data_IF_146539471607
#
_entry.id   IF_146539471607
#
_cell.length_a   1.000
_cell.length_b   1.000
_cell.length_c   1.000
_cell.angle_alpha   90.00
_cell.angle_beta   90.00
_cell.angle_gamma   90.00
#
_symmetry.space_group_name_H-M   'P 1'
#
loop_
_entity.id
_entity.type
_entity.pdbx_description
1 polymer ?
#
# COMPACT_ATOMS: atom_id res chain seq x y z
N UNK A 1 64.25 -71.22 51.64
CA UNK A 1 64.31 -69.44 50.81
C UNK A 1 63.56 -69.74 49.64
N UNK A 2 62.13 -70.08 49.51
CA UNK A 2 61.06 -69.34 49.17
C UNK A 2 60.82 -69.53 47.66
N UNK A 3 59.73 -70.06 47.34
CA UNK A 3 59.26 -70.04 46.28
C UNK A 3 58.12 -68.91 45.65
N UNK A 4 58.43 -68.23 44.60
CA UNK A 4 57.03 -67.46 44.10
C UNK A 4 57.15 -67.16 42.33
N UNK A 5 56.19 -67.94 42.16
CA UNK A 5 55.52 -67.88 40.42
C UNK A 5 54.99 -67.12 39.95
N UNK A 6 55.02 -65.76 39.09
CA UNK A 6 54.13 -65.05 38.96
C UNK A 6 54.26 -64.58 37.14
N UNK A 7 53.30 -65.36 36.62
CA UNK A 7 52.44 -64.84 35.78
C UNK A 7 52.40 -64.31 34.42
N UNK A 8 51.68 -64.48 33.28
CA UNK A 8 51.54 -64.39 32.22
C UNK A 8 50.64 -63.19 31.88
N UNK A 9 50.84 -62.16 31.68
CA UNK A 9 49.77 -61.72 30.76
C UNK A 9 49.96 -60.47 29.15
N UNK A 10 49.66 -60.96 28.60
CA UNK A 10 49.01 -60.58 27.15
C UNK A 10 48.69 -59.34 26.97
N UNK A 11 49.21 -58.24 27.09
CA UNK A 11 48.33 -57.05 26.75
C UNK A 11 47.63 -56.85 25.23
N UNK A 12 46.29 -57.29 25.39
CA UNK A 12 45.87 -56.98 23.82
C UNK A 12 45.13 -55.41 24.09
N UNK A 13 45.58 -54.86 22.69
CA UNK A 13 45.68 -53.34 22.67
C UNK A 13 44.15 -53.82 21.82
N UNK A 14 43.33 -53.21 22.43
CA UNK A 14 42.01 -52.88 22.50
C UNK A 14 41.69 -51.37 21.39
N UNK A 15 41.58 -51.38 20.03
CA UNK A 15 41.29 -50.75 19.15
C UNK A 15 39.93 -50.07 19.86
N UNK A 16 39.60 -48.99 20.28
CA UNK A 16 38.88 -48.39 20.70
C UNK A 16 38.10 -47.70 19.35
N UNK A 17 37.58 -47.57 18.47
CA UNK A 17 36.91 -47.52 17.57
C UNK A 17 35.73 -46.23 18.18
N UNK A 18 36.07 -45.28 18.82
CA UNK A 18 35.07 -44.14 18.90
C UNK A 18 33.79 -43.98 17.93
N UNK A 19 32.87 -43.70 18.05
CA UNK A 19 31.73 -43.22 17.14
C UNK A 19 32.29 -41.47 16.99
N UNK A 20 32.44 -41.93 15.31
CA UNK A 20 32.74 -40.82 14.40
C UNK A 20 31.48 -39.30 14.82
N UNK A 21 31.56 -38.96 15.10
CA UNK A 21 31.05 -37.59 15.23
C UNK A 21 30.57 -37.28 13.98
N UNK A 22 29.63 -37.58 12.95
CA UNK A 22 29.33 -36.62 11.94
C UNK A 22 28.94 -35.54 12.22
N UNK A 23 30.25 -34.13 12.10
CA UNK A 23 28.94 -32.86 11.83
C UNK A 23 28.59 -32.88 11.02
N UNK A 24 26.87 -32.82 11.46
CA UNK A 24 25.43 -32.91 10.47
C UNK A 24 26.10 -31.09 9.99
N UNK A 25 26.62 -30.99 8.96
CA UNK A 25 26.77 -29.15 8.46
C UNK A 25 25.24 -29.06 7.85
N UNK A 26 24.62 -27.98 8.83
CA UNK A 26 23.41 -28.00 8.55
C UNK A 26 23.43 -27.01 7.39
N UNK A 27 22.37 -27.68 5.94
CA UNK A 27 22.73 -27.16 4.65
C UNK A 27 21.95 -25.77 4.54
N UNK A 28 22.25 -24.75 3.18
CA UNK A 28 21.99 -24.08 3.66
C UNK A 28 20.35 -24.12 2.93
N UNK A 29 19.04 -23.72 3.33
CA UNK A 29 17.57 -24.07 2.94
C UNK A 29 17.73 -23.47 1.23
N UNK A 30 17.24 -23.94 0.86
CA UNK A 30 16.86 -24.01 -0.88
C UNK A 30 15.65 -23.24 -1.11
N UNK A 31 15.70 -22.65 -2.27
CA UNK A 31 14.13 -21.59 -2.53
C UNK A 31 14.58 -20.14 -2.45
N UNK A 32 12.83 -19.90 -2.27
CA UNK A 32 12.58 -18.46 -2.70
C UNK A 32 11.57 -18.40 -1.22
N UNK A 33 11.09 -17.53 -0.44
CA UNK A 33 9.65 -17.46 -0.45
C UNK A 33 9.17 -16.06 -1.54
N UNK A 34 8.10 -15.77 -1.14
CA UNK A 34 6.99 -14.29 -2.22
C UNK A 34 6.38 -13.80 -0.97
N UNK A 35 6.00 -12.21 -0.79
CA UNK A 35 4.55 -11.75 -0.39
C UNK A 35 3.62 -12.02 -1.86
N UNK A 36 2.65 -12.34 -1.32
CA UNK A 36 1.48 -12.07 -2.62
C UNK A 36 0.14 -11.60 -2.19
N UNK A 37 -0.83 -11.66 -2.94
CA UNK A 37 -2.24 -11.04 -3.13
C UNK A 37 -2.66 -12.67 -2.46
N UNK A 38 -3.81 -12.47 -1.99
CA UNK A 38 -4.56 -13.90 -1.23
C UNK A 38 -4.74 -15.04 -2.42
N UNK A 39 -4.80 -14.41 -3.71
CA UNK A 39 -4.78 -15.54 -4.83
C UNK A 39 -3.48 -16.30 -5.32
N UNK A 40 -2.68 -15.54 -4.77
CA UNK A 40 -1.38 -16.05 -5.49
C UNK A 40 -0.50 -14.99 -6.14
N UNK A 41 -1.78 -13.99 -6.30
CA UNK A 41 -1.07 -13.23 -7.82
C UNK A 41 0.16 -12.29 -7.51
N UNK A 42 0.98 -11.70 -8.35
CA UNK A 42 2.08 -10.65 -8.17
C UNK A 42 1.32 -9.31 -7.40
N UNK A 43 2.40 -8.58 -6.96
CA UNK A 43 1.69 -7.36 -6.51
C UNK A 43 3.10 -6.58 -7.11
N UNK A 44 2.82 -5.34 -8.15
CA UNK A 44 4.14 -4.52 -8.49
C UNK A 44 4.51 -3.73 -7.34
N UNK A 45 5.94 -4.23 -7.18
CA UNK A 45 7.20 -4.00 -6.17
C UNK A 45 6.85 -4.37 -4.65
N UNK A 46 6.15 -5.62 -4.64
CA UNK A 46 5.59 -6.30 -3.37
C UNK A 46 4.70 -5.09 -2.26
N UNK A 47 4.20 -3.74 -2.91
CA UNK A 47 3.37 -2.66 -2.49
C UNK A 47 2.02 -2.99 -1.98
N UNK A 48 1.93 -3.62 -0.92
CA UNK A 48 0.16 -3.34 -0.54
C UNK A 48 -0.68 -1.99 0.27
N UNK A 49 -1.50 -2.20 0.08
CA UNK A 49 -2.70 -1.25 0.49
C UNK A 49 -2.49 -1.35 2.03
N UNK A 50 -2.82 -2.45 2.74
CA UNK A 50 -3.31 -2.94 3.73
C UNK A 50 -2.15 -4.22 4.07
N UNK A 51 -2.05 -4.07 5.62
CA UNK A 51 -1.39 -5.72 6.32
C UNK A 51 -2.06 -6.85 5.65
N UNK A 52 -3.64 -6.62 6.06
CA UNK A 52 -4.64 -7.92 5.62
C UNK A 52 -4.61 -8.37 4.21
N UNK A 53 -3.92 -7.53 3.45
CA UNK A 53 -3.98 -8.25 1.68
C UNK A 53 -2.29 -8.96 1.81
N UNK A 54 -1.47 -8.95 2.67
CA UNK A 54 -0.19 -9.69 2.63
C UNK A 54 -0.25 -10.74 2.90
N UNK A 55 -0.25 -12.10 1.68
CA UNK A 55 -0.36 -13.32 1.99
C UNK A 55 1.38 -13.97 1.13
N UNK A 56 1.74 -15.13 2.51
CA UNK A 56 2.92 -15.97 2.28
C UNK A 56 2.80 -16.92 0.95
N UNK A 57 3.85 -16.74 0.15
CA UNK A 57 3.76 -18.26 -0.61
C UNK A 57 4.98 -18.66 -0.74
N UNK A 58 5.25 -20.32 -0.66
CA UNK A 58 6.13 -20.47 -0.96
C UNK A 58 6.96 -21.25 -2.32
N UNK A 59 5.96 -20.64 -3.57
CA UNK A 59 6.32 -21.40 -4.39
C UNK A 59 7.48 -20.52 -5.52
N UNK A 60 7.38 -20.89 -6.60
CA UNK A 60 8.14 -20.01 -7.90
C UNK A 60 6.91 -19.04 -8.25
N UNK A 61 7.34 -17.70 -8.49
CA UNK A 61 6.39 -16.34 -8.97
C UNK A 61 5.73 -17.02 -10.37
N UNK A 62 4.71 -16.05 -10.80
CA UNK A 62 3.86 -16.71 -12.20
C UNK A 62 5.01 -17.10 -13.90
N UNK A 63 4.47 -17.90 -14.08
CA UNK A 63 4.92 -19.03 -15.30
C UNK A 63 6.42 -19.73 -14.85
N UNK A 64 6.96 -19.37 -13.54
CA UNK A 64 7.84 -20.49 -13.32
C UNK A 64 7.41 -21.93 -13.25
N UNK A 65 8.36 -22.95 -13.71
CA UNK A 65 7.86 -24.05 -12.70
C UNK A 65 7.55 -24.80 -11.70
N UNK A 66 6.37 -25.22 -11.57
CA UNK A 66 6.21 -25.27 -9.93
C UNK A 66 7.35 -26.07 -8.84
N UNK A 67 8.32 -26.06 -9.40
CA UNK A 67 9.41 -26.83 -8.29
C UNK A 67 10.41 -25.61 -8.56
N UNK A 68 10.80 -24.40 -9.34
CA UNK A 68 11.53 -23.63 -9.54
C UNK A 68 11.55 -22.43 -8.49
N UNK A 69 12.61 -22.85 -7.66
CA UNK A 69 13.05 -21.68 -6.31
C UNK A 69 11.60 -22.49 -5.45
N UNK A 70 11.07 -23.19 -5.26
CA UNK A 70 9.92 -23.96 -4.47
C UNK A 70 11.38 -23.95 -2.86
N UNK A 71 10.31 -23.98 -1.72
CA UNK A 71 11.59 -24.65 -0.82
C UNK A 71 11.33 -26.18 -0.25
N UNK A 72 12.42 -26.51 0.50
CA UNK A 72 11.98 -28.07 0.85
C UNK A 72 10.95 -28.38 1.38
N UNK A 73 10.63 -29.45 1.39
CA UNK A 73 9.45 -30.32 1.57
C UNK A 73 9.63 -30.07 3.02
N UNK A 74 8.59 -29.64 4.15
CA UNK A 74 8.56 -29.85 5.77
C UNK A 74 7.71 -28.66 6.17
N UNK A 75 7.74 -28.50 7.65
CA UNK A 75 7.01 -27.10 8.38
C UNK A 75 8.13 -26.25 8.46
N UNK A 76 7.60 -24.94 8.61
CA UNK A 76 8.39 -23.78 8.37
C UNK A 76 7.58 -23.10 9.57
N UNK A 77 8.35 -22.12 10.39
CA UNK A 77 7.78 -20.73 10.90
C UNK A 77 8.08 -19.44 10.44
N UNK A 78 7.35 -18.91 10.37
CA UNK A 78 7.12 -17.46 9.78
C UNK A 78 7.37 -16.37 10.80
N UNK A 79 7.95 -15.13 10.45
CA UNK A 79 7.79 -13.72 11.31
C UNK A 79 7.59 -12.79 10.03
N UNK A 80 7.29 -11.69 10.97
CA UNK A 80 7.27 -10.26 10.18
C UNK A 80 8.29 -9.22 10.93
N UNK A 81 9.28 -8.75 10.37
CA UNK A 81 9.76 -7.70 11.26
C UNK A 81 10.27 -6.63 10.45
N UNK A 82 10.75 -5.24 10.80
CA UNK A 82 11.20 -4.11 10.67
C UNK A 82 12.25 -4.74 9.52
N UNK A 83 12.66 -3.84 8.19
CA UNK A 83 13.43 -4.30 7.17
C UNK A 83 14.86 -4.33 8.29
N UNK A 84 15.14 -3.90 9.07
CA UNK A 84 16.91 -4.70 9.29
C UNK A 84 16.69 -6.06 9.72
N UNK A 85 15.51 -6.75 10.51
CA UNK A 85 15.27 -7.49 11.22
C UNK A 85 15.59 -7.52 12.54
N UNK A 86 15.49 -6.20 13.35
CA UNK A 86 15.92 -5.51 14.79
C UNK A 86 14.82 -5.96 15.66
N UNK A 87 13.76 -5.24 14.79
CA UNK A 87 12.28 -5.12 15.39
C UNK A 87 11.36 -6.02 15.27
N UNK A 88 10.85 -6.91 16.52
CA UNK A 88 9.42 -7.95 16.04
C UNK A 88 8.45 -7.08 15.43
N UNK A 89 7.91 -7.24 14.42
CA UNK A 89 6.61 -6.47 14.63
C UNK A 89 5.51 -8.11 14.88
N UNK A 90 5.40 -9.23 14.40
CA UNK A 90 4.45 -10.10 14.51
C UNK A 90 4.00 -10.31 16.20
N UNK A 91 2.85 -10.05 16.62
CA UNK A 91 2.34 -9.90 17.97
C UNK A 91 1.93 -11.46 18.73
N UNK A 92 1.80 -12.58 17.56
CA UNK A 92 1.08 -14.08 18.30
C UNK A 92 2.45 -14.94 18.56
N UNK A 93 2.26 -16.05 19.37
CA UNK A 93 3.43 -16.85 19.50
C UNK A 93 3.71 -17.44 17.99
N UNK A 94 5.17 -17.89 17.65
CA UNK A 94 5.28 -18.59 16.61
C UNK A 94 4.94 -19.84 16.60
N UNK A 95 4.65 -20.83 16.97
CA UNK A 95 4.13 -22.07 16.74
C UNK A 95 2.49 -21.48 16.26
N UNK A 96 1.87 -20.64 16.54
CA UNK A 96 0.63 -20.56 15.45
C UNK A 96 1.34 -20.17 14.03
N UNK A 97 2.46 -19.23 14.27
CA UNK A 97 3.04 -18.89 12.91
C UNK A 97 3.46 -20.01 12.30
N UNK A 98 2.78 -21.20 11.76
CA UNK A 98 3.50 -22.20 11.00
C UNK A 98 2.76 -22.87 9.77
N UNK A 99 3.48 -23.06 8.45
CA UNK A 99 2.98 -23.82 7.49
C UNK A 99 3.67 -24.70 7.04
N UNK A 100 2.64 -26.00 6.12
CA UNK A 100 3.55 -27.48 5.76
C UNK A 100 3.96 -26.64 4.11
N UNK A 101 4.92 -27.09 3.29
CA UNK A 101 5.73 -27.06 2.44
C UNK A 101 5.68 -28.91 1.60
N UNK A 102 5.39 -28.96 0.81
CA UNK A 102 5.09 -30.22 -0.04
C UNK A 102 5.53 -30.03 -1.55
N UNK A 103 6.34 -30.96 -2.33
CA UNK A 103 6.16 -30.76 -3.59
C UNK A 103 7.27 -29.23 -3.72
N UNK A 104 7.10 -28.42 -3.13
CA UNK A 104 7.78 -26.84 -3.23
C UNK A 104 6.77 -25.91 -3.21
N UNK A 105 5.55 -26.23 -2.94
CA UNK A 105 4.75 -25.58 -2.40
C UNK A 105 4.45 -25.61 -0.90
N UNK A 106 3.23 -24.09 -0.35
CA UNK A 106 2.91 -24.36 0.72
C UNK A 106 1.31 -25.43 0.27
N UNK A 107 1.08 -25.87 1.48
CA UNK A 107 -0.22 -27.24 1.28
C UNK A 107 -1.27 -26.92 2.05
N UNK A 108 -0.15 -26.15 3.70
CA UNK A 108 -1.39 -25.99 4.36
C UNK A 108 -0.99 -25.00 5.45
N UNK A 109 -1.81 -24.44 6.34
CA UNK A 109 -1.80 -23.85 7.59
C UNK A 109 -1.78 -25.18 8.54
N UNK A 110 -0.69 -24.71 9.41
CA UNK A 110 -0.41 -25.79 10.57
C UNK A 110 0.05 -25.13 12.05
N UNK A 111 -0.61 -24.17 11.98
CA UNK A 111 -0.52 -23.27 13.39
C UNK A 111 -0.84 -24.07 14.29
N UNK A 112 -0.04 -23.91 15.67
CA UNK A 112 -0.72 -24.94 16.75
C UNK A 112 -1.78 -24.76 17.42
N UNK A 113 -2.72 -23.65 17.39
CA UNK A 113 -3.86 -22.96 17.69
C UNK A 113 -3.18 -21.66 19.22
N UNK A 114 -1.88 -21.65 19.37
CA UNK A 114 -2.00 -21.34 20.66
C UNK A 114 -2.25 -18.90 19.94
N UNK A 115 -2.53 -18.75 19.14
CA UNK A 115 -3.14 -17.93 18.30
C UNK A 115 -4.71 -17.63 17.44
N UNK A 116 -4.91 -16.42 17.26
CA UNK A 116 -6.03 -16.67 15.78
C UNK A 116 -5.54 -17.24 14.48
N UNK A 117 -6.30 -17.79 13.89
CA UNK A 117 -5.87 -18.71 12.89
C UNK A 117 -5.36 -17.45 11.74
N UNK A 118 -4.29 -17.73 10.76
CA UNK A 118 -3.95 -16.78 9.79
C UNK A 118 -4.39 -17.53 8.85
N UNK A 119 -5.59 -16.45 8.53
CA UNK A 119 -6.79 -16.82 6.80
C UNK A 119 -5.58 -17.31 5.65
N UNK A 120 -6.21 -18.27 4.79
CA UNK A 120 -5.41 -18.95 3.56
C UNK A 120 -6.10 -18.66 2.42
N UNK A 121 -5.36 -18.53 1.15
CA UNK A 121 -5.88 -18.81 -0.39
C UNK A 121 -5.52 -19.29 -0.92
N UNK A 122 -6.67 -19.56 -2.07
CA UNK A 122 -6.26 -20.37 -2.94
C UNK A 122 -4.95 -19.37 -3.89
N UNK A 123 -3.75 -20.53 -3.92
CA UNK A 123 -2.94 -20.07 -4.69
C UNK A 123 -3.20 -20.22 -6.34
N UNK A 124 -3.46 -19.73 -7.07
CA UNK A 124 -3.88 -19.38 -8.23
C UNK A 124 -3.10 -20.40 -9.73
N UNK A 125 -1.46 -19.86 -9.40
CA UNK A 125 -0.66 -20.15 -10.37
C UNK A 125 0.02 -21.48 -10.17
N UNK A 126 -0.40 -22.15 -8.92
CA UNK A 126 0.03 -23.62 -8.72
C UNK A 126 -1.87 -24.35 -8.05
N UNK A 127 -2.58 -23.79 -8.74
CA UNK A 127 -4.07 -24.91 -8.02
C UNK A 127 -3.97 -26.34 -8.32
N UNK A 128 -3.43 -26.72 -9.52
CA UNK A 128 -3.12 -28.16 -9.83
C UNK A 128 -2.67 -29.08 -8.88
N UNK A 129 -1.77 -28.64 -8.16
CA UNK A 129 -1.08 -29.04 -7.06
C UNK A 129 -1.48 -28.97 -5.76
N UNK A 130 -2.43 -28.40 -5.88
CA UNK A 130 -3.18 -27.69 -4.23
C UNK A 130 -2.33 -26.77 -3.51
N UNK A 131 -1.64 -26.04 -4.65
CA UNK A 131 -0.72 -25.01 -3.47
C UNK A 131 -1.97 -23.53 -2.70
N UNK A 132 -1.17 -23.08 -1.68
CA UNK A 132 -2.07 -22.35 -0.98
C UNK A 132 -1.43 -21.17 -0.43
N UNK A 133 -1.76 -19.70 -0.35
CA UNK A 133 -1.05 -19.14 0.17
C UNK A 133 -1.58 -18.97 1.55
N UNK A 134 -0.95 -18.21 2.63
CA UNK A 134 -0.91 -17.92 4.16
C UNK A 134 -0.74 -16.18 4.75
N UNK A 135 -1.79 -15.74 4.88
CA UNK A 135 -2.15 -14.28 5.43
C UNK A 135 -1.40 -14.28 6.32
N UNK A 136 -0.10 -13.45 6.02
CA UNK A 136 0.65 -13.23 7.54
C UNK A 136 0.51 -12.02 8.60
N UNK A 137 -0.89 -11.47 8.20
CA UNK A 137 -1.36 -11.52 9.40
C UNK A 137 -2.55 -12.37 9.54
N UNK A 138 -3.19 -12.60 11.14
CA UNK A 138 -4.27 -13.41 11.57
C UNK A 138 -5.56 -13.05 11.18
N UNK A 139 -6.52 -13.37 11.70
CA UNK A 139 -8.04 -12.62 11.13
C UNK A 139 -8.34 -11.77 12.53
N UNK A 140 -7.77 -11.38 13.03
CA UNK A 140 -7.67 -10.21 13.58
C UNK A 140 -6.93 -9.53 13.19
N UNK A 141 -7.18 -9.13 12.04
CA UNK A 141 -6.54 -8.61 11.06
C UNK A 141 -6.08 -6.74 11.37
N UNK A 142 -5.33 -5.60 11.38
CA UNK A 142 -4.80 -4.56 11.48
C UNK A 142 -4.23 -4.53 12.79
N UNK A 143 -4.55 -5.49 13.37
CA UNK A 143 -3.94 -5.61 15.36
C UNK A 143 -2.75 -6.80 15.12
N UNK A 144 -2.77 -7.57 14.07
CA UNK A 144 -2.32 -8.97 14.71
C UNK A 144 0.02 -8.45 14.30
N UNK A 145 -0.10 -7.90 13.18
CA UNK A 145 1.25 -7.43 13.09
C UNK A 145 1.49 -5.98 13.38
N UNK A 146 2.07 -5.72 14.19
CA UNK A 146 2.11 -4.15 14.13
C UNK A 146 3.16 -3.49 13.42
N UNK A 147 2.96 -1.68 13.39
CA UNK A 147 3.21 -0.92 11.70
C UNK A 147 5.18 -0.92 12.40
N UNK A 148 5.79 -1.18 10.84
CA UNK A 148 7.35 -0.53 11.00
C UNK A 148 7.32 0.43 11.26
N UNK A 149 8.38 0.83 12.20
CA UNK A 149 9.30 1.75 12.25
C UNK A 149 9.71 2.44 11.44
N UNK A 150 10.08 2.03 10.32
CA UNK A 150 10.45 2.39 9.00
C UNK A 150 9.64 3.30 8.50
N UNK A 151 9.78 4.77 8.42
CA UNK A 151 8.66 5.89 7.80
C UNK A 151 8.68 5.55 5.99
N UNK A 152 9.14 4.26 5.51
CA UNK A 152 9.14 4.13 3.76
C UNK A 152 8.07 3.30 3.97
N UNK A 153 7.15 2.87 5.23
CA UNK A 153 6.25 1.48 5.53
C UNK A 153 7.03 0.11 4.89
N UNK A 154 8.31 -0.49 5.14
CA UNK A 154 8.69 -1.43 4.74
C UNK A 154 8.85 -2.44 5.58
N UNK A 155 8.63 -3.84 5.33
CA UNK A 155 8.59 -4.94 6.24
C UNK A 155 9.42 -5.91 5.50
N UNK A 156 9.96 -6.56 6.85
CA UNK A 156 10.29 -8.07 6.20
C UNK A 156 9.88 -9.22 6.77
N UNK A 157 9.05 -10.41 5.89
CA UNK A 157 8.95 -11.61 6.27
C UNK A 157 9.96 -12.67 6.07
N UNK A 158 10.01 -13.45 7.32
CA UNK A 158 11.25 -14.38 7.43
C UNK A 158 10.10 -15.93 7.47
N UNK A 159 10.80 -16.68 6.67
CA UNK A 159 10.58 -18.13 6.76
C UNK A 159 11.98 -19.17 7.08
N UNK A 160 11.70 -20.32 8.27
CA UNK A 160 12.80 -21.03 8.34
C UNK A 160 11.80 -22.46 8.60
N UNK A 161 13.11 -23.46 8.63
CA UNK A 161 12.76 -24.40 8.53
C UNK A 161 12.79 -24.97 9.93
N UNK A 162 11.29 -25.66 10.62
CA UNK A 162 11.07 -25.75 12.45
C UNK A 162 12.52 -26.42 12.63
N UNK A 163 13.30 -27.55 11.94
CA UNK A 163 14.08 -28.05 12.59
C UNK A 163 15.65 -27.25 12.98
N UNK A 164 15.39 -26.03 12.06
CA UNK A 164 16.39 -24.82 12.06
C UNK A 164 16.01 -23.70 13.00
N UNK A 165 15.18 -23.30 13.15
CA UNK A 165 14.80 -22.64 13.90
C UNK A 165 15.11 -22.16 16.23
N UNK A 166 15.48 -21.85 16.28
CA UNK A 166 16.24 -21.85 17.68
C UNK A 166 15.35 -21.03 18.84
N UNK A 167 14.66 -21.46 20.25
CA UNK A 167 14.45 -21.06 20.99
C UNK A 167 12.69 -21.56 21.24
N UNK A 168 12.12 -21.29 21.75
CA UNK A 168 11.04 -21.58 22.65
C UNK A 168 10.38 -21.01 21.61
N UNK A 169 9.19 -21.83 20.72
CA UNK A 169 8.29 -21.42 19.64
C UNK A 169 6.95 -20.72 20.45
N UNK A 170 6.91 -21.39 21.64
CA UNK A 170 5.54 -20.80 22.63
C UNK A 170 5.83 -19.31 22.61
N UNK A 171 6.90 -18.69 21.90
CA UNK A 171 7.32 -17.38 22.75
C UNK A 171 6.76 -16.42 21.62
N UNK A 172 6.34 -15.20 21.65
CA UNK A 172 6.38 -14.18 20.67
C UNK A 172 7.66 -13.66 20.14
N UNK A 173 8.44 -13.23 21.06
CA UNK A 173 10.09 -13.23 21.04
C UNK A 173 10.76 -13.97 21.01
N UNK A 174 11.21 -15.08 20.96
CA UNK A 174 12.14 -16.40 21.42
C UNK A 174 13.70 -15.65 21.66
N UNK A 175 14.15 -15.88 22.66
CA UNK A 175 15.68 -14.94 22.87
C UNK A 175 16.47 -16.61 21.63
N UNK A 176 17.28 -15.72 20.93
CA UNK A 176 18.47 -16.65 20.73
C UNK A 176 19.75 -15.95 20.44
N UNK A 177 21.18 -16.72 19.82
CA UNK A 177 22.30 -15.91 19.86
C UNK A 177 22.90 -15.66 18.94
N UNK A 178 24.13 -15.16 18.82
CA UNK A 178 24.47 -14.36 17.69
C UNK A 178 24.33 -14.96 16.11
N UNK A 179 23.43 -14.09 15.14
CA UNK A 179 23.03 -14.29 14.14
C UNK A 179 21.63 -14.65 13.91
N UNK A 180 20.59 -14.63 14.46
CA UNK A 180 19.61 -14.93 14.62
C UNK A 180 18.44 -13.60 14.95
N UNK A 181 17.45 -13.42 14.13
CA UNK A 181 16.43 -12.57 14.87
C UNK A 181 15.21 -13.29 15.23
N UNK A 182 14.95 -13.36 16.60
CA UNK A 182 13.96 -13.94 17.33
C UNK A 182 13.73 -15.49 16.63
N UNK A 183 14.71 -16.03 16.83
CA UNK A 183 14.86 -17.60 16.84
C UNK A 183 15.22 -17.85 15.09
N UNK A 184 14.92 -17.12 14.25
CA UNK A 184 15.06 -17.31 12.89
C UNK A 184 16.40 -16.65 12.17
N UNK A 185 17.19 -17.91 12.42
CA UNK A 185 19.02 -17.82 11.76
C UNK A 185 18.88 -17.11 10.10
N UNK A 186 19.35 -16.42 10.81
CA UNK A 186 19.82 -15.87 8.91
C UNK A 186 20.42 -16.63 7.62
N UNK A 187 21.02 -17.12 8.23
CA UNK A 187 22.06 -18.36 7.08
C UNK A 187 20.75 -19.06 6.59
N UNK A 188 19.65 -19.47 7.57
CA UNK A 188 19.13 -20.80 7.89
C UNK A 188 17.22 -20.35 7.02
N UNK A 189 17.24 -18.98 7.27
CA UNK A 189 15.90 -18.65 6.60
C UNK A 189 15.89 -18.08 5.34
N UNK A 190 14.75 -17.69 4.87
CA UNK A 190 14.26 -16.77 3.52
C UNK A 190 13.79 -15.47 4.16
N UNK A 191 13.93 -15.26 3.17
CA UNK A 191 13.15 -13.56 3.72
C UNK A 191 12.63 -12.94 2.46
N UNK A 192 11.69 -11.71 2.13
CA UNK A 192 11.12 -11.06 1.20
C UNK A 192 10.93 -9.82 1.94
N UNK A 193 10.83 -8.79 1.50
CA UNK A 193 10.41 -7.54 1.64
C UNK A 193 9.20 -7.14 1.49
N UNK A 194 8.73 -6.24 1.48
CA UNK A 194 7.20 -6.15 1.61
C UNK A 194 6.92 -4.35 1.90
N UNK A 195 5.90 -3.86 1.26
CA UNK A 195 5.87 -2.59 1.86
C UNK A 195 3.62 -2.56 1.83
N UNK A 196 4.12 -2.23 2.93
CA UNK A 196 2.97 -1.74 3.63
C UNK A 196 2.95 0.03 3.66
N UNK A 197 2.08 0.41 2.63
CA UNK A 197 1.50 1.92 2.56
C UNK A 197 0.03 1.62 2.72
N UNK A 198 -0.48 2.45 3.50
CA UNK A 198 -2.02 2.73 3.52
C UNK A 198 -1.77 3.96 1.74
N UNK A 199 -2.75 3.13 0.36
CA UNK A 199 -2.38 3.69 -0.65
C UNK A 199 -3.65 5.18 -0.20
N UNK A 200 -3.18 5.80 0.15
CA UNK A 200 -3.58 7.44 0.12
C UNK A 200 -4.71 7.54 -0.97
N UNK A 201 -5.92 7.49 -0.86
CA UNK A 201 -7.02 7.65 -1.79
C UNK A 201 -6.76 8.73 -2.14
N UNK A 202 -6.14 9.04 -3.36
CA UNK A 202 -5.65 10.38 -4.03
C UNK A 202 -7.03 10.74 -5.03
N UNK A 203 -7.85 11.82 -4.95
CA UNK A 203 -8.96 12.11 -5.98
C UNK A 203 -7.96 13.36 -6.88
N UNK A 204 -8.68 14.18 -7.73
CA UNK A 204 -8.84 15.55 -8.50
C UNK A 204 -10.05 16.03 -8.28
N UNK A 205 -10.19 17.38 -7.99
CA UNK A 205 -10.85 18.51 -8.29
C UNK A 205 -10.76 19.43 -9.20
N UNK A 206 -11.90 19.11 -10.28
CA UNK A 206 -12.31 19.66 -11.67
C UNK A 206 -13.42 20.59 -11.46
N UNK A 207 -12.71 22.43 -11.59
CA UNK A 207 -13.13 23.30 -11.73
C UNK A 207 -13.67 24.21 -12.92
N UNK A 208 -14.65 24.20 -13.80
CA UNK A 208 -15.18 24.81 -15.00
C UNK A 208 -15.40 25.64 -14.82
N UNK A 209 -14.93 26.56 -15.77
CA UNK A 209 -15.24 28.13 -15.41
C UNK A 209 -16.37 28.48 -16.75
N UNK A 210 -17.44 28.96 -16.36
CA UNK A 210 -18.40 29.60 -17.41
C UNK A 210 -18.58 30.95 -16.90
N UNK A 211 -18.58 31.72 -18.40
CA UNK A 211 -19.21 33.15 -18.55
C UNK A 211 -20.17 32.96 -19.76
N UNK A 212 -21.12 34.13 -19.62
CA UNK A 212 -22.13 35.03 -20.07
C UNK A 212 -22.12 36.24 -20.36
N UNK A 213 -21.57 36.86 -21.56
CA UNK A 213 -22.12 37.89 -21.89
C UNK A 213 -23.31 39.01 -22.07
N UNK A 214 -24.15 37.91 -22.09
CA UNK A 214 -25.82 38.46 -22.44
C UNK A 214 -26.69 38.27 -21.12
N UNK A 215 -26.09 38.36 -20.03
CA UNK A 215 -26.38 37.95 -18.90
C UNK A 215 -26.38 36.76 -18.21
N UNK A 216 -27.66 36.79 -16.96
CA UNK A 216 -27.72 35.65 -16.22
C UNK A 216 -28.32 34.44 -16.90
N UNK A 217 -29.41 34.47 -17.68
CA UNK A 217 -30.22 34.21 -18.70
C UNK A 217 -29.72 33.21 -19.97
N UNK A 218 -28.01 33.91 -20.32
CA UNK A 218 -27.38 33.79 -21.64
C UNK A 218 -27.26 32.54 -21.43
N UNK A 219 -26.71 32.22 -22.93
CA UNK A 219 -25.56 30.96 -23.28
C UNK A 219 -24.98 30.79 -22.08
N UNK A 220 -23.94 30.28 -21.62
CA UNK A 220 -22.54 30.03 -20.82
C UNK A 220 -21.37 29.29 -21.93
N UNK A 221 -20.23 30.27 -21.83
CA UNK A 221 -19.10 29.63 -22.85
C UNK A 221 -17.96 29.24 -21.44
N UNK A 222 -17.10 28.43 -21.79
CA UNK A 222 -15.50 28.20 -21.30
C UNK A 222 -14.92 29.49 -21.29
N UNK A 223 -14.45 30.11 -19.84
CA UNK A 223 -13.35 31.08 -19.73
C UNK A 223 -12.22 30.64 -19.28
N UNK A 224 -11.26 30.92 -19.91
CA UNK A 224 -9.59 30.94 -19.46
C UNK A 224 -9.19 32.15 -18.48
N UNK A 225 -8.09 32.02 -17.64
CA UNK A 225 -7.55 33.42 -17.22
C UNK A 225 -8.08 33.13 -15.72
N UNK A 226 -9.44 32.39 -15.45
CA UNK A 226 -9.71 32.89 -14.25
C UNK A 226 -8.88 31.71 -12.54
N UNK A 227 -8.89 33.42 -11.83
CA UNK A 227 -8.05 32.50 -10.53
C UNK A 227 -9.16 31.60 -9.87
N UNK A 228 -8.84 30.05 -9.50
CA UNK A 228 -9.42 29.35 -8.44
C UNK A 228 -8.33 29.17 -7.50
N UNK A 229 -9.20 29.12 -6.42
CA UNK A 229 -8.36 28.29 -5.46
C UNK A 229 -9.04 27.24 -4.13
N UNK A 230 -8.20 26.32 -4.12
CA UNK A 230 -8.92 25.39 -3.03
C UNK A 230 -8.19 25.15 -1.77
N UNK A 231 -8.60 25.23 -0.92
CA UNK A 231 -8.24 25.21 0.43
C UNK A 231 -8.83 23.79 0.83
N UNK A 232 -7.82 23.24 2.03
CA UNK A 232 -7.93 22.05 2.51
C UNK A 232 -8.43 22.22 3.96
N UNK A 233 -8.22 21.19 4.98
CA UNK A 233 -8.70 21.62 6.58
C UNK A 233 -7.93 21.93 7.22
N UNK A 234 -6.96 22.05 6.74
CA UNK A 234 -5.35 22.64 7.38
C UNK A 234 -4.79 24.09 6.90
N UNK A 235 -6.13 24.40 6.42
CA UNK A 235 -6.29 25.88 5.51
C UNK A 235 -5.00 26.36 4.40
N UNK A 236 -4.24 25.05 4.02
CA UNK A 236 -3.37 25.62 3.12
C UNK A 236 -3.92 25.74 1.56
N UNK A 237 -3.46 26.44 1.02
CA UNK A 237 -4.39 27.30 -0.31
C UNK A 237 -3.40 26.85 -1.53
N UNK A 238 -4.33 26.18 -2.28
CA UNK A 238 -3.59 25.87 -3.92
C UNK A 238 -4.28 26.71 -4.99
N UNK A 239 -3.45 27.78 -5.44
CA UNK A 239 -4.33 28.25 -6.43
C UNK A 239 -3.73 27.72 -8.18
N UNK A 240 -4.84 27.98 -8.85
CA UNK A 240 -4.50 27.80 -10.23
C UNK A 240 -5.48 28.67 -10.88
N UNK A 241 -5.12 29.07 -12.28
CA UNK A 241 -5.99 29.66 -13.52
C UNK A 241 -6.75 29.09 -14.37
N UNK A 242 -7.97 29.12 -14.68
CA UNK A 242 -8.32 28.28 -15.43
C UNK A 242 -7.73 28.14 -16.78
N UNK A 243 -7.50 27.03 -17.77
CA UNK A 243 -6.43 26.72 -18.90
C UNK A 243 -6.94 27.21 -20.24
N UNK A 244 -6.21 28.03 -20.83
CA UNK A 244 -6.04 28.67 -21.94
C UNK A 244 -5.91 27.58 -23.57
N UNK A 245 -6.44 27.86 -24.47
CA UNK A 245 -6.35 26.98 -25.76
C UNK A 245 -4.95 26.33 -25.30
N UNK A 246 -3.92 26.31 -24.54
CA UNK A 246 -2.33 25.12 -24.39
C UNK A 246 -2.31 24.64 -23.77
N UNK A 247 -3.86 24.45 -22.50
CA UNK A 247 -3.79 23.79 -21.67
C UNK A 247 -4.92 22.70 -21.86
N UNK A 248 -4.76 21.49 -20.94
CA UNK A 248 -5.45 20.27 -21.18
C UNK A 248 -7.04 20.27 -21.68
N UNK A 249 -7.40 21.25 -21.12
CA UNK A 249 -8.63 21.29 -21.34
C UNK A 249 -9.13 23.11 -20.95
N UNK A 250 -9.66 23.71 -21.88
CA UNK A 250 -9.76 25.20 -22.01
C UNK A 250 -10.89 25.52 -21.09
N UNK A 251 -10.70 26.46 -20.25
CA UNK A 251 -11.77 26.94 -19.08
C UNK A 251 -11.83 26.18 -18.00
N UNK A 252 -11.19 25.05 -18.04
CA UNK A 252 -11.13 24.17 -16.90
C UNK A 252 -9.64 24.64 -15.94
N UNK A 253 -9.55 24.33 -14.47
CA UNK A 253 -8.40 23.99 -13.77
C UNK A 253 -8.64 22.66 -13.18
N UNK A 254 -7.57 21.83 -12.38
CA UNK A 254 -7.66 20.95 -12.13
C UNK A 254 -6.94 20.76 -10.63
N UNK A 255 -7.39 19.83 -9.48
CA UNK A 255 -6.42 19.83 -8.54
C UNK A 255 -6.24 18.12 -8.12
N UNK A 256 -5.07 17.85 -8.53
CA UNK A 256 -5.22 16.03 -8.04
C UNK A 256 -4.25 16.13 -7.51
N UNK A 257 -3.87 15.34 -6.49
CA UNK A 257 -3.21 14.81 -5.56
C UNK A 257 -3.73 14.93 -4.10
N UNK A 258 -4.93 15.09 -4.14
CA UNK A 258 -5.44 15.25 -2.84
C UNK A 258 -6.11 14.26 -2.42
N UNK A 259 -6.34 14.23 -0.82
CA UNK A 259 -6.39 12.88 0.18
C UNK A 259 -7.87 13.28 0.52
N UNK A 260 -8.31 12.29 1.25
CA UNK A 260 -9.53 12.67 2.05
C UNK A 260 -9.56 13.56 2.95
N UNK A 261 -10.81 14.41 3.34
CA UNK A 261 -10.78 15.54 3.83
C UNK A 261 -11.70 16.52 3.57
N UNK A 262 -11.36 17.74 4.29
CA UNK A 262 -12.75 18.69 4.15
C UNK A 262 -12.41 19.98 2.88
N UNK A 263 -12.47 20.69 1.95
CA UNK A 263 -12.01 21.39 1.01
C UNK A 263 -13.06 22.59 0.87
N UNK A 264 -12.61 23.51 0.57
CA UNK A 264 -13.19 25.23 0.29
C UNK A 264 -12.77 25.00 -1.13
N UNK A 265 -13.45 24.87 -2.45
CA UNK A 265 -13.34 25.34 -3.34
C UNK A 265 -13.90 27.16 -3.50
N UNK A 266 -13.20 27.85 -4.19
CA UNK A 266 -13.42 29.24 -4.65
C UNK A 266 -13.09 29.63 -6.17
N UNK A 267 -13.70 30.39 -6.54
CA UNK A 267 -13.34 31.56 -7.20
C UNK A 267 -13.08 33.14 -6.70
N UNK A 268 -12.02 33.78 -6.90
CA UNK A 268 -12.34 34.73 -6.85
C UNK A 268 -12.75 35.91 -7.89
N UNK A 269 -13.31 37.10 -7.30
CA UNK A 269 -13.69 38.17 -8.60
C UNK A 269 -12.88 38.46 -9.30
N UNK A 270 -13.39 39.02 -10.49
CA UNK A 270 -11.94 39.60 -11.56
C UNK A 270 -13.73 40.63 -12.30
N UNK A 271 -13.31 41.49 -11.94
CA UNK A 271 -13.78 42.64 -12.85
C UNK A 271 -15.38 43.08 -12.15
N UNK A 272 -16.50 43.53 -13.21
CA UNK A 272 -17.63 43.73 -12.53
C UNK A 272 -18.10 42.66 -12.86
N UNK A 273 -17.85 41.07 -12.31
CA UNK A 273 -18.83 40.07 -12.98
C UNK A 273 -19.87 39.98 -11.79
N UNK A 274 -20.71 39.38 -12.03
CA UNK A 274 -21.58 38.70 -10.60
C UNK A 274 -22.06 37.17 -11.13
N UNK A 275 -21.76 36.23 -10.19
CA UNK A 275 -21.81 34.93 -10.07
C UNK A 275 -23.70 34.77 -9.78
N UNK A 276 -23.76 34.12 -11.50
CA UNK A 276 -24.99 33.62 -11.90
C UNK A 276 -25.51 31.92 -11.76
N UNK A 277 -24.70 31.22 -11.26
CA UNK A 277 -24.81 29.84 -11.03
C UNK A 277 -23.56 29.01 -10.72
N UNK A 278 -23.84 28.01 -10.03
CA UNK A 278 -22.91 27.14 -9.08
C UNK A 278 -23.58 25.40 -9.74
N UNK A 279 -22.86 24.75 -10.33
CA UNK A 279 -23.31 23.42 -10.54
C UNK A 279 -22.29 22.61 -9.95
N UNK A 280 -22.75 21.12 -9.37
CA UNK A 280 -21.56 20.68 -8.92
C UNK A 280 -22.22 19.08 -8.59
N UNK A 281 -21.19 18.74 -9.67
CA UNK A 281 -21.75 16.91 -10.33
C UNK A 281 -22.95 16.83 -11.25
N UNK A 282 -23.57 17.86 -11.98
CA UNK A 282 -24.00 17.90 -12.57
C UNK A 282 -25.38 18.52 -11.70
N UNK A 283 -25.88 19.11 -10.71
CA UNK A 283 -26.40 19.15 -9.73
C UNK A 283 -26.66 21.26 -9.86
N UNK A 284 -27.41 21.93 -9.80
CA UNK A 284 -27.90 23.36 -9.92
C UNK A 284 -28.04 23.24 -8.26
N UNK A 285 -26.84 24.59 -8.24
CA UNK A 285 -27.39 24.99 -6.63
C UNK A 285 -27.35 26.44 -6.49
N UNK A 286 -27.89 27.19 -5.23
CA UNK A 286 -27.65 28.07 -5.04
C UNK A 286 -26.20 29.34 -5.94
N UNK A 287 -26.12 30.13 -6.67
CA UNK A 287 -25.32 30.53 -7.28
C UNK A 287 -24.34 31.46 -5.80
N UNK A 288 -23.21 30.92 -5.36
CA UNK A 288 -22.02 30.87 -5.02
C UNK A 288 -21.24 31.46 -5.39
N UNK A 289 -20.05 31.93 -4.87
CA UNK A 289 -18.19 31.86 -5.48
C UNK A 289 -17.46 30.71 -4.84
N UNK A 290 -18.50 30.38 -3.90
CA UNK A 290 -17.42 29.26 -2.83
C UNK A 290 -18.08 27.85 -2.81
N UNK A 291 -18.29 27.04 -2.77
CA UNK A 291 -17.70 25.46 -2.66
C UNK A 291 -17.27 24.98 -1.62
N UNK A 292 -18.21 24.02 -0.45
CA UNK A 292 -17.31 23.14 1.06
C UNK A 292 -17.91 21.75 0.61
N UNK A 293 -17.21 20.99 0.49
CA UNK A 293 -17.03 19.52 0.59
C UNK A 293 -16.23 18.48 1.81
N UNK A 294 -16.56 17.84 1.88
CA UNK A 294 -16.09 16.00 2.36
C UNK A 294 -15.99 15.12 1.64
N UNK A 295 -14.55 14.88 1.38
CA UNK A 295 -14.14 13.46 -0.06
C UNK A 295 -13.45 12.62 1.03
N UNK A 296 -14.32 11.39 0.77
CA UNK A 296 -13.58 9.63 1.49
C UNK A 296 -13.73 8.73 0.58
N UNK A 297 -12.76 8.23 0.49
CA UNK A 297 -12.52 7.06 -0.51
C UNK A 297 -13.20 6.50 -1.03
N UNK A 298 -14.10 6.17 -2.36
CA UNK A 298 -15.14 5.63 -2.89
C UNK A 298 -16.22 6.91 -3.44
N UNK A 299 -15.97 8.06 -3.21
CA UNK A 299 -16.40 9.09 -3.27
C UNK A 299 -16.63 9.53 -4.79
N UNK A 300 -17.33 9.99 -5.81
CA UNK A 300 -16.82 10.60 -7.07
C UNK A 300 -15.68 11.62 -7.23
N UNK A 301 -15.44 11.73 -7.92
CA UNK A 301 -14.40 13.46 -8.09
C UNK A 301 -15.30 14.32 -8.11
N UNK A 302 -15.19 15.13 -7.46
CA UNK A 302 -15.63 16.56 -7.77
C UNK A 302 -15.36 17.36 -9.17
N UNK A 303 -16.67 17.67 -9.56
CA UNK A 303 -16.78 18.61 -10.71
C UNK A 303 -17.79 19.66 -10.48
N UNK A 304 -16.85 20.76 -10.79
CA UNK A 304 -17.08 22.10 -10.46
C UNK A 304 -17.49 23.24 -11.10
N UNK A 305 -18.67 23.51 -11.58
CA UNK A 305 -18.72 24.70 -12.46
C UNK A 305 -19.29 26.14 -11.87
N UNK A 306 -18.32 27.11 -11.94
CA UNK A 306 -18.63 28.38 -11.30
C UNK A 306 -19.47 29.57 -13.05
N UNK A 307 -20.26 30.06 -12.67
CA UNK A 307 -21.40 30.44 -14.06
C UNK A 307 -21.22 32.18 -12.97
N UNK A 308 -20.68 33.08 -14.43
CA UNK A 308 -20.87 34.10 -14.13
C UNK A 308 -21.13 34.92 -15.50
N UNK A 309 -21.29 36.12 -15.28
CA UNK A 309 -21.83 37.27 -16.29
C UNK A 309 -21.36 38.53 -15.84
N UNK A 310 -21.13 39.87 -16.92
CA UNK A 310 -20.85 41.09 -16.54
C UNK A 310 -21.75 41.73 -16.37
N UNK A 311 -21.66 42.49 -15.23
CA UNK A 311 -22.62 43.32 -14.91
C UNK A 311 -22.30 45.21 -15.11
N UNK A 312 -22.94 45.52 -16.34
CA UNK A 312 -23.25 47.05 -17.14
C UNK A 312 -22.24 47.04 -18.26
N UNK A 313 -23.30 47.52 -19.67
CA UNK A 313 -24.04 48.70 -19.41
C UNK A 313 -25.43 48.32 -20.19
N UNK A 314 -26.83 48.49 -19.57
CA UNK A 314 -27.97 48.19 -20.21
C UNK A 314 -28.07 49.96 -20.44
N UNK A 315 -27.41 50.30 -21.60
CA UNK A 315 -27.08 51.65 -22.19
C UNK A 315 -28.09 51.60 -23.47
N UNK A 316 -29.26 52.22 -23.24
CA UNK A 316 -30.16 53.21 -24.21
C UNK A 316 -29.88 52.47 -25.81
N UNK A 317 -30.66 51.68 -26.14
CA UNK A 317 -31.00 50.98 -27.35
C UNK A 317 -31.99 50.42 -27.74
N UNK A 318 -33.25 51.11 -27.14
CA UNK A 318 -34.55 51.52 -27.58
C UNK A 318 -33.93 52.67 -28.78
N UNK A 319 -34.91 52.71 -29.75
CA UNK A 319 -33.99 53.78 -31.05
C UNK A 319 -35.21 54.66 -30.99
N UNK A 320 -35.21 55.72 -29.40
CA UNK A 320 -35.60 57.04 -29.85
C UNK A 320 -35.37 57.65 -31.12
N UNK A 321 -36.05 57.99 -32.10
CA UNK A 321 -35.50 59.12 -33.57
C UNK A 321 -35.88 60.60 -32.71
N UNK A 322 -34.27 61.44 -32.14
CA UNK A 322 -34.63 62.28 -32.61
C UNK A 322 -33.15 62.70 -31.80
N UNK A 323 -31.96 63.27 -32.72
CA UNK A 323 -30.83 64.35 -31.95
C UNK A 323 -29.46 63.65 -32.38
N UNK A 324 -28.56 64.38 -33.06
CA UNK A 324 -27.20 64.35 -33.40
C UNK A 324 -25.93 63.97 -33.11
N UNK A 325 -25.04 63.60 -33.38
CA UNK A 325 -23.89 62.99 -32.44
C UNK A 325 -23.19 63.83 -31.91
N UNK A 326 -22.02 63.96 -30.72
CA UNK A 326 -20.88 64.28 -30.64
C UNK A 326 -19.75 63.49 -29.93
N UNK A 327 -19.11 63.30 -30.99
CA UNK A 327 -17.46 62.77 -30.64
C UNK A 327 -16.73 62.78 -29.68
N UNK A 328 -16.16 61.30 -29.53
CA UNK A 328 -15.08 61.48 -28.75
C UNK A 328 -14.21 61.16 -27.68
N UNK A 329 -12.98 60.76 -27.49
CA UNK A 329 -12.19 60.19 -26.36
C UNK A 329 -12.66 59.35 -24.79
N UNK A 330 -12.23 58.79 -24.31
CA UNK A 330 -10.58 58.78 -24.21
C UNK A 330 -10.24 57.09 -24.18
N UNK A 331 -9.40 56.49 -24.73
CA UNK A 331 -8.13 55.68 -24.04
C UNK A 331 -7.72 55.51 -22.70
N UNK A 332 -7.31 54.14 -22.85
CA UNK A 332 -6.28 53.39 -22.49
C UNK A 332 -6.82 51.88 -22.17
#
# INVERSE_FOLDING_TARGET
MSRTILTILLASLGLLMGPEATLLHAAKVSGAIFTTRVDGSVVNENHFTSKCDVYLDGGPGPNAPAKAAGLPDGDYYFQVTDPSGDVLLSTDPVANRRFRVAGGVIVAYVGDGSGPPHPTGADLDHSEIGAITVGLANVSCTADFLDTPNAGGVYKVWATPVAQFQGDPSQVAPACSGGCSYGFVHSKSKTDNFKVQPSISTFCIRVNKEFSEFGPSGPYFPRAGWLIEVQDSDGVINSRVTADETGAVFGQAEFCGLTAGAYIVREEQQGPDEVSGLVVNGVELPPERSYSFEWQPGDPEPEITFRNFLFGIIGLNAPDRTAEPLLELLFL
#
